data_IF_869240606261
#
_entry.id   IF_869240606261
#
_cell.length_a   1.000
_cell.length_b   1.000
_cell.length_c   1.000
_cell.angle_alpha   90.00
_cell.angle_beta   90.00
_cell.angle_gamma   90.00
#
_symmetry.space_group_name_H-M   'P 1'
#
loop_
_entity.id
_entity.type
_entity.pdbx_description
1 polymer ?
#
# COMPACT_ATOMS: atom_id res chain seq x y z
N UNK A 1 -42.59 23.51 -68.87
CA UNK A 1 -42.30 24.44 -67.62
C UNK A 1 -42.09 23.20 -66.81
N UNK A 2 -40.78 23.33 -66.71
CA UNK A 2 -40.82 21.90 -65.82
C UNK A 2 -40.01 22.76 -64.43
N UNK A 3 -41.00 22.54 -63.16
CA UNK A 3 -40.41 23.18 -62.41
C UNK A 3 -39.34 21.66 -61.38
N UNK A 4 -38.08 22.17 -61.21
CA UNK A 4 -37.22 21.35 -61.16
C UNK A 4 -37.59 21.28 -59.08
N UNK A 5 -37.86 20.72 -58.63
CA UNK A 5 -38.00 20.23 -57.07
C UNK A 5 -36.85 19.60 -55.99
N UNK A 6 -36.18 20.92 -55.78
CA UNK A 6 -34.64 20.91 -55.20
C UNK A 6 -34.61 20.05 -53.79
N UNK A 7 -34.33 18.74 -53.64
CA UNK A 7 -34.46 18.32 -52.53
C UNK A 7 -33.12 18.81 -51.49
N UNK A 8 -33.43 19.36 -50.52
CA UNK A 8 -31.95 19.52 -49.43
C UNK A 8 -31.94 18.34 -48.76
N UNK A 9 -31.42 17.72 -48.68
CA UNK A 9 -30.56 16.64 -47.85
C UNK A 9 -29.70 16.92 -46.66
N UNK A 10 -29.90 17.43 -45.86
CA UNK A 10 -29.34 17.71 -44.42
C UNK A 10 -28.52 16.47 -44.20
N UNK A 11 -27.12 16.26 -43.71
CA UNK A 11 -26.35 15.75 -43.36
C UNK A 11 -26.94 15.44 -41.69
N UNK A 12 -27.82 14.29 -41.00
CA UNK A 12 -27.98 13.68 -39.59
C UNK A 12 -26.06 13.68 -39.31
N UNK A 13 -25.16 14.60 -38.54
CA UNK A 13 -24.40 13.99 -37.90
C UNK A 13 -24.72 13.07 -36.63
N UNK A 14 -24.35 12.26 -36.81
CA UNK A 14 -24.54 11.31 -35.18
C UNK A 14 -22.88 11.44 -35.07
N UNK A 15 -23.32 12.58 -33.61
CA UNK A 15 -22.62 12.54 -32.67
C UNK A 15 -22.26 10.70 -31.83
N UNK A 16 -21.26 10.13 -32.25
CA UNK A 16 -21.23 8.87 -31.14
C UNK A 16 -20.56 9.85 -30.25
N UNK A 17 -21.41 9.32 -28.88
CA UNK A 17 -20.94 9.62 -27.70
C UNK A 17 -20.47 8.48 -27.86
N UNK A 18 -18.76 8.64 -27.89
CA UNK A 18 -18.01 7.67 -27.21
C UNK A 18 -17.62 7.83 -25.71
N UNK A 19 -18.77 6.67 -25.04
CA UNK A 19 -18.23 6.65 -22.97
C UNK A 19 -16.99 5.66 -23.60
N UNK A 20 -16.04 6.47 -23.37
CA UNK A 20 -14.79 6.16 -22.84
C UNK A 20 -15.05 5.67 -21.58
N UNK A 21 -15.22 4.33 -21.11
CA UNK A 21 -14.59 3.81 -19.62
C UNK A 21 -13.50 4.70 -19.24
N UNK A 22 -13.77 5.72 -18.85
CA UNK A 22 -12.41 6.40 -18.20
C UNK A 22 -12.69 5.29 -16.76
N UNK A 23 -11.73 4.22 -16.67
CA UNK A 23 -11.78 3.86 -15.42
C UNK A 23 -10.74 5.00 -14.34
N UNK A 24 -11.65 5.67 -13.83
CA UNK A 24 -11.20 6.37 -12.20
C UNK A 24 -10.94 5.43 -11.62
N UNK A 25 -9.87 6.06 -10.47
CA UNK A 25 -9.02 5.28 -9.90
C UNK A 25 -9.91 4.31 -8.81
N UNK A 26 -10.16 3.61 -8.37
CA UNK A 26 -10.82 2.88 -7.10
C UNK A 26 -10.46 3.37 -5.72
N UNK A 27 -10.74 2.83 -4.75
CA UNK A 27 -10.13 3.02 -3.22
C UNK A 27 -9.36 1.47 -3.15
N UNK A 28 -9.58 0.44 -3.63
CA UNK A 28 -9.29 -0.73 -4.03
C UNK A 28 -7.71 -0.79 -4.87
N UNK A 29 -7.56 0.18 -5.42
CA UNK A 29 -6.19 0.24 -6.22
C UNK A 29 -4.53 0.68 -5.54
N UNK A 30 -4.99 1.25 -4.64
CA UNK A 30 -3.58 1.82 -3.53
C UNK A 30 -4.20 1.76 -1.77
N UNK A 31 -3.19 1.63 -1.33
CA UNK A 31 -3.22 2.10 0.42
C UNK A 31 -3.14 3.03 0.45
N UNK A 32 -3.98 3.32 1.95
CA UNK A 32 -3.67 5.07 1.67
C UNK A 32 -3.46 5.27 3.32
N UNK A 33 -2.86 7.09 3.52
CA UNK A 33 -2.47 7.44 4.61
C UNK A 33 -3.22 8.75 4.96
N UNK A 34 -3.69 8.22 6.32
CA UNK A 34 -4.99 9.08 6.69
C UNK A 34 -3.86 10.87 6.84
N UNK A 35 -4.45 12.24 5.96
CA UNK A 35 -3.91 13.18 6.07
C UNK A 35 -4.94 14.37 6.57
N UNK A 36 -5.97 13.76 6.92
CA UNK A 36 -7.12 14.76 7.47
C UNK A 36 -8.24 14.02 8.19
N UNK A 37 -8.62 14.33 9.21
CA UNK A 37 -9.58 13.91 9.91
C UNK A 37 -10.93 14.99 10.75
N UNK A 38 -11.59 14.81 10.12
CA UNK A 38 -12.90 15.82 10.69
C UNK A 38 -12.37 15.84 12.08
N UNK A 39 -12.92 17.47 12.69
CA UNK A 39 -13.32 18.11 14.45
C UNK A 39 -14.63 17.87 14.32
N UNK A 40 -15.38 17.38 15.64
CA UNK A 40 -16.81 18.25 16.25
C UNK A 40 -17.29 18.94 15.32
N UNK A 41 -16.73 20.00 14.93
CA UNK A 41 -16.84 21.27 14.30
C UNK A 41 -17.11 21.28 12.86
N UNK A 42 -16.89 19.80 12.16
CA UNK A 42 -16.26 19.42 10.74
C UNK A 42 -15.24 20.29 10.47
N UNK A 43 -14.27 20.75 10.95
CA UNK A 43 -12.81 21.41 10.48
C UNK A 43 -12.00 20.06 10.10
N UNK A 44 -11.19 20.22 9.49
CA UNK A 44 -10.34 19.06 8.79
C UNK A 44 -9.54 19.46 9.49
N UNK A 45 -8.32 18.49 10.06
CA UNK A 45 -7.40 18.53 11.21
C UNK A 45 -6.57 17.88 10.94
N UNK A 46 -4.94 17.62 10.92
CA UNK A 46 -4.02 17.07 10.67
C UNK A 46 -4.09 16.22 11.81
N UNK A 47 -3.61 14.53 11.39
CA UNK A 47 -3.83 13.44 12.74
C UNK A 47 -2.38 14.04 13.55
N UNK A 48 -2.60 13.67 14.82
CA UNK A 48 -1.48 13.37 15.96
C UNK A 48 -0.15 13.60 14.88
N UNK A 49 0.54 13.92 15.66
CA UNK A 49 1.71 13.87 14.99
C UNK A 49 2.31 12.51 15.44
N UNK A 50 3.24 11.84 14.74
CA UNK A 50 3.54 10.83 14.91
C UNK A 50 3.23 9.16 14.74
N UNK A 51 1.59 9.62 14.34
CA UNK A 51 0.72 8.12 14.16
C UNK A 51 0.61 8.62 12.58
N UNK A 52 -0.11 7.57 11.92
CA UNK A 52 -0.05 7.08 10.23
C UNK A 52 -1.13 6.29 10.21
N UNK A 53 -2.10 6.81 10.63
CA UNK A 53 -3.51 5.95 10.73
C UNK A 53 -3.45 5.70 8.90
N UNK A 54 -4.32 3.98 8.31
CA UNK A 54 -3.95 3.84 7.07
C UNK A 54 -5.21 3.22 6.83
N UNK A 55 -5.32 2.88 5.79
CA UNK A 55 -6.60 2.08 5.10
C UNK A 55 -6.27 1.48 4.07
N UNK A 56 -6.22 0.07 4.09
CA UNK A 56 -6.46 -0.73 2.81
C UNK A 56 -7.22 -1.72 2.63
N UNK A 57 -7.34 -2.19 1.17
CA UNK A 57 -8.50 -3.41 1.10
C UNK A 57 -7.39 -4.39 0.44
N UNK A 58 -8.54 -5.21 0.72
CA UNK A 58 -8.05 -6.97 0.78
C UNK A 58 -9.36 -7.81 0.28
N UNK A 59 -9.41 -8.64 -0.77
CA UNK A 59 -10.85 -9.31 -0.82
C UNK A 59 -11.75 -8.18 -0.56
N UNK A 60 -12.35 -9.02 0.27
CA UNK A 60 -13.77 -8.67 0.92
C UNK A 60 -13.42 -7.60 2.39
N UNK A 61 -12.29 -7.24 2.34
CA UNK A 61 -11.74 -6.96 4.31
C UNK A 61 -10.86 -5.44 3.94
N UNK A 62 -11.69 -4.67 4.64
CA UNK A 62 -10.66 -3.33 4.97
C UNK A 62 -9.64 -3.38 6.33
N UNK A 63 -8.98 -3.04 6.42
CA UNK A 63 -7.52 -3.06 7.31
C UNK A 63 -6.91 -2.07 6.93
N UNK A 64 -6.10 -2.29 8.24
CA UNK A 64 -4.97 -0.78 8.58
C UNK A 64 -4.38 -0.35 9.61
N UNK A 65 -4.23 0.42 10.12
CA UNK A 65 -3.28 0.99 11.41
C UNK A 65 -4.51 2.13 12.18
N UNK A 66 -5.22 2.55 13.13
CA UNK A 66 -5.82 3.44 13.76
C UNK A 66 -5.42 4.49 14.70
N UNK A 67 -4.11 4.33 14.91
CA UNK A 67 -3.38 5.28 15.41
C UNK A 67 -2.45 4.19 16.38
N UNK A 68 -2.97 3.71 17.54
CA UNK A 68 -2.06 2.62 18.18
C UNK A 68 -2.40 1.42 18.04
N UNK A 69 -3.62 1.12 17.34
CA UNK A 69 -4.16 -0.46 17.01
C UNK A 69 -4.29 -0.52 15.67
N UNK A 70 -4.14 -1.96 15.22
CA UNK A 70 -4.98 -2.41 14.37
C UNK A 70 -6.11 -2.96 13.84
N UNK A 71 -6.69 -2.43 13.43
CA UNK A 71 -8.02 -2.91 12.94
C UNK A 71 -8.68 -3.53 11.81
N UNK A 72 -9.65 -4.10 11.43
CA UNK A 72 -10.03 -4.79 10.34
C UNK A 72 -11.53 -5.78 10.25
N UNK A 73 -12.46 -4.94 9.07
CA UNK A 73 -13.77 -5.77 9.18
C UNK A 73 -13.98 -5.46 7.10
N UNK A 74 -15.23 -5.60 7.07
CA UNK A 74 -15.83 -5.80 5.99
C UNK A 74 -16.18 -4.72 5.44
N UNK A 75 -15.90 -4.51 4.43
CA UNK A 75 -16.38 -3.39 3.36
C UNK A 75 -17.63 -3.76 2.31
N UNK A 76 -17.96 -2.39 2.19
CA UNK A 76 -18.91 -3.15 0.20
C UNK A 76 -18.62 -1.13 -0.38
N UNK A 77 -18.36 -1.57 -1.45
CA UNK A 77 -18.71 -0.91 -2.80
C UNK A 77 -19.80 -0.23 -3.46
N UNK A 78 -19.98 0.09 -4.03
CA UNK A 78 -21.42 0.08 -4.98
C UNK A 78 -21.21 1.73 -5.07
N UNK A 79 -20.75 2.07 -6.60
CA UNK A 79 -20.27 3.10 -7.78
C UNK A 79 -19.29 3.72 -6.49
N UNK A 80 -20.01 5.30 -6.39
CA UNK A 80 -19.54 6.20 -5.33
C UNK A 80 -19.47 5.76 -3.91
N UNK A 81 -20.31 5.20 -3.17
CA UNK A 81 -20.74 4.52 -1.79
C UNK A 81 -19.24 3.59 -1.27
N UNK A 82 -19.35 3.51 -0.67
CA UNK A 82 -18.97 2.72 0.85
C UNK A 82 -19.14 3.09 1.80
N UNK A 83 -19.17 1.55 2.63
CA UNK A 83 -19.91 1.29 4.02
C UNK A 83 -18.58 0.39 4.46
N UNK A 84 -18.85 0.73 5.85
CA UNK A 84 -17.63 -0.19 6.43
C UNK A 84 -18.89 -1.10 7.96
N UNK A 85 -18.28 -2.74 7.40
CA UNK A 85 -19.24 -3.57 8.75
C UNK A 85 -18.57 -3.24 10.06
N UNK A 86 -18.65 -3.64 10.77
CA UNK A 86 -18.40 -4.23 12.39
C UNK A 86 -17.18 -4.07 12.20
N UNK A 87 -15.96 -2.74 12.90
CA UNK A 87 -14.44 -3.22 12.86
C UNK A 87 -14.55 -3.82 14.29
N UNK A 88 -13.65 -4.57 13.96
CA UNK A 88 -12.72 -5.39 15.20
C UNK A 88 -11.03 -4.63 15.51
N UNK A 89 -10.26 -4.18 16.65
CA UNK A 89 -9.22 -3.93 16.79
C UNK A 89 -8.58 -4.79 17.87
N UNK A 90 -6.96 -4.47 17.72
CA UNK A 90 -6.36 -5.24 18.95
C UNK A 90 -6.63 -4.00 20.07
N UNK A 91 -6.32 -4.05 21.17
CA UNK A 91 -6.68 -3.61 22.95
C UNK A 91 -5.09 -3.19 23.15
N UNK A 92 -4.34 -2.12 22.54
CA UNK A 92 -3.42 -1.32 22.92
C UNK A 92 -3.65 -0.42 23.46
N UNK A 93 -2.76 0.46 24.66
CA UNK A 93 -2.84 1.34 25.25
C UNK A 93 -1.63 2.14 24.86
N UNK A 94 -1.56 3.51 23.71
CA UNK A 94 -0.70 4.15 23.94
C UNK A 94 -0.66 5.22 24.98
N UNK A 95 0.56 5.75 25.35
CA UNK A 95 0.28 6.78 26.35
C UNK A 95 0.19 8.26 25.85
N UNK A 96 0.61 8.14 24.24
CA UNK A 96 0.59 9.79 23.76
C UNK A 96 -0.34 10.28 23.66
N UNK A 97 0.24 11.89 24.26
CA UNK A 97 -1.61 12.24 24.19
C UNK A 97 -2.50 12.90 22.90
N UNK A 98 -3.47 12.67 23.11
CA UNK A 98 -4.71 12.48 21.61
C UNK A 98 -4.34 11.57 20.91
N UNK A 99 -3.51 10.12 20.81
CA UNK A 99 -3.58 8.89 19.98
C UNK A 99 -4.82 8.18 20.40
N UNK A 100 -5.36 8.26 21.70
CA UNK A 100 -6.77 7.29 22.12
C UNK A 100 -7.87 8.08 21.09
N UNK A 101 -8.11 9.23 21.15
CA UNK A 101 -8.91 10.19 21.36
C UNK A 101 -9.51 10.15 19.90
N UNK A 102 -8.11 10.52 18.97
CA UNK A 102 -7.91 9.82 17.96
C UNK A 102 -8.45 8.71 17.04
N UNK A 103 -7.86 7.71 17.62
CA UNK A 103 -8.43 6.42 17.47
C UNK A 103 -9.42 5.80 17.20
N UNK A 104 -10.34 6.60 18.59
CA UNK A 104 -11.79 6.17 18.32
C UNK A 104 -12.49 7.63 17.80
N UNK A 105 -12.05 8.45 17.22
CA UNK A 105 -12.77 9.22 16.45
C UNK A 105 -12.50 8.93 15.09
N UNK A 106 -11.23 8.13 14.62
CA UNK A 106 -11.36 7.32 13.19
C UNK A 106 -11.91 6.08 12.98
N UNK A 107 -11.88 5.61 13.87
CA UNK A 107 -12.94 4.63 14.19
C UNK A 107 -14.38 4.34 13.81
N UNK A 108 -14.65 5.53 14.66
CA UNK A 108 -16.15 6.26 14.51
C UNK A 108 -16.43 6.82 13.21
N UNK A 109 -15.92 7.45 12.90
CA UNK A 109 -15.68 8.32 11.23
C UNK A 109 -15.46 6.85 9.74
N UNK A 110 -14.63 5.81 10.45
CA UNK A 110 -14.98 4.70 9.18
C UNK A 110 -16.59 4.06 8.97
N UNK A 111 -17.19 4.05 10.67
CA UNK A 111 -18.36 3.68 10.29
C UNK A 111 -19.72 4.09 9.99
N UNK A 112 -19.01 5.33 10.02
CA UNK A 112 -20.04 6.96 9.83
C UNK A 112 -20.20 7.19 8.13
N UNK A 113 -19.33 6.79 7.39
CA UNK A 113 -18.99 7.03 5.84
C UNK A 113 -20.18 6.47 5.02
N UNK A 114 -20.66 7.24 4.03
CA UNK A 114 -21.41 6.89 2.93
C UNK A 114 -21.05 6.36 1.51
N UNK A 115 -20.30 7.88 1.33
CA UNK A 115 -19.64 8.29 -0.16
C UNK A 115 -18.09 8.45 -0.11
N UNK A 116 -17.24 8.14 -1.05
CA UNK A 116 -15.83 8.43 -1.43
C UNK A 116 -15.71 9.02 -2.50
N UNK A 117 -14.84 9.89 -2.49
CA UNK A 117 -14.32 10.53 -4.14
C UNK A 117 -12.41 9.99 -4.10
N UNK A 118 -12.28 9.81 -5.24
CA UNK A 118 -10.55 10.15 -5.74
C UNK A 118 -10.39 11.71 -6.61
N UNK A 119 -9.72 11.94 -6.21
CA UNK A 119 -8.84 13.15 -6.81
C UNK A 119 -7.11 13.16 -7.12
N UNK A 120 -6.77 12.33 -8.13
CA UNK A 120 -5.58 11.97 -8.03
C UNK A 120 -5.12 11.14 -7.12
N UNK A 121 -3.90 11.76 -6.64
CA UNK A 121 -3.73 10.62 -5.17
C UNK A 121 -4.47 11.24 -4.03
N UNK A 122 -5.51 11.62 -3.92
CA UNK A 122 -6.20 12.06 -2.89
C UNK A 122 -7.76 11.31 -2.79
N UNK A 123 -7.94 10.83 -1.58
CA UNK A 123 -9.25 9.89 -1.60
C UNK A 123 -10.04 10.95 -0.39
N UNK A 124 -11.08 10.98 -0.59
CA UNK A 124 -11.62 11.50 0.42
C UNK A 124 -13.07 10.48 0.75
N UNK A 125 -13.06 10.33 2.23
CA UNK A 125 -14.56 9.85 2.75
C UNK A 125 -15.61 10.61 3.16
N UNK A 126 -17.11 10.58 2.81
CA UNK A 126 -18.07 11.65 3.79
C UNK A 126 -18.82 10.88 3.96
N UNK A 127 -19.78 11.89 4.83
CA UNK A 127 -20.92 11.18 5.45
C UNK A 127 -22.55 12.19 5.37
N UNK A 128 -23.04 12.36 4.23
CA UNK A 128 -24.05 12.74 3.89
C UNK A 128 -23.74 14.13 3.24
N UNK A 129 -22.73 13.72 2.15
CA UNK A 129 -22.08 14.39 1.88
C UNK A 129 -21.22 15.96 2.43
N UNK A 130 -20.64 15.63 3.72
CA UNK A 130 -19.83 15.99 4.80
C UNK A 130 -18.39 14.89 4.64
N UNK A 131 -17.40 15.81 4.31
CA UNK A 131 -16.06 15.17 4.55
C UNK A 131 -16.07 14.72 5.62
N UNK A 132 -15.23 13.70 5.98
CA UNK A 132 -15.00 13.07 7.57
C UNK A 132 -13.29 12.91 7.66
N UNK A 133 -12.90 11.89 6.48
CA UNK A 133 -11.65 11.06 6.47
C UNK A 133 -11.02 12.01 5.15
N UNK A 134 -9.95 12.11 5.26
CA UNK A 134 -8.79 12.77 4.39
C UNK A 134 -7.75 11.69 4.46
N UNK A 135 -7.42 11.65 2.95
CA UNK A 135 -6.12 10.40 2.88
C UNK A 135 -5.50 10.60 1.51
N UNK A 136 -3.81 10.30 1.86
CA UNK A 136 -2.94 10.23 0.30
C UNK A 136 -2.94 8.80 0.27
N UNK A 137 -3.09 8.54 -1.36
CA UNK A 137 -2.26 7.55 -1.45
C UNK A 137 -0.87 6.79 -0.88
N UNK A 138 -0.56 5.75 -0.82
CA UNK A 138 0.62 5.07 -0.09
C UNK A 138 1.47 4.81 -1.62
N UNK A 139 2.85 5.57 -1.95
CA UNK A 139 3.14 5.35 -3.06
C UNK A 139 3.41 4.17 -3.10
N UNK A 140 3.60 3.39 -4.19
CA UNK A 140 4.18 1.58 -4.81
C UNK A 140 5.40 1.94 -4.69
N UNK A 141 6.23 3.32 -5.39
CA UNK A 141 7.20 3.39 -6.27
C UNK A 141 8.32 3.34 -5.14
N UNK A 142 9.43 1.91 -5.37
CA UNK A 142 10.39 1.48 -4.85
C UNK A 142 11.40 2.19 -5.06
N UNK A 143 11.49 2.57 -6.12
CA UNK A 143 12.87 4.08 -6.66
C UNK A 143 13.29 4.53 -5.50
N UNK A 144 14.49 4.87 -5.53
CA UNK A 144 14.99 5.48 -4.68
C UNK A 144 14.73 5.06 -3.14
N UNK A 145 14.46 4.22 -2.58
CA UNK A 145 13.99 3.22 -1.54
C UNK A 145 14.65 2.73 -0.95
N UNK A 146 14.90 2.75 0.55
CA UNK A 146 16.08 1.85 1.86
C UNK A 146 15.10 0.82 2.31
N UNK A 147 15.44 -0.54 2.50
CA UNK A 147 14.54 -0.97 3.79
C UNK A 147 15.43 -2.38 4.63
N UNK A 148 15.10 -2.27 5.58
CA UNK A 148 15.46 -3.13 6.43
C UNK A 148 14.32 -4.48 6.99
N UNK A 149 15.27 -5.72 6.58
CA UNK A 149 14.17 -7.20 6.41
C UNK A 149 14.03 -7.16 7.92
N UNK A 150 12.98 -7.46 8.69
CA UNK A 150 12.17 -7.98 9.85
C UNK A 150 12.02 -9.03 9.81
N UNK A 151 11.04 -9.75 8.90
CA UNK A 151 10.87 -11.58 8.77
C UNK A 151 10.78 -11.77 7.59
N UNK A 152 10.89 -13.24 7.20
CA UNK A 152 11.26 -13.51 5.98
C UNK A 152 10.44 -15.36 6.21
N UNK A 153 9.85 -15.49 5.10
CA UNK A 153 9.22 -17.10 5.00
C UNK A 153 10.32 -18.33 5.50
N UNK A 154 10.45 -18.97 6.33
CA UNK A 154 11.03 -20.17 7.05
C UNK A 154 11.26 -21.43 5.89
N UNK A 155 10.43 -21.51 5.04
CA UNK A 155 10.14 -22.75 3.58
C UNK A 155 9.67 -23.72 4.98
N UNK A 156 8.94 -23.50 5.71
CA UNK A 156 8.15 -24.89 6.38
C UNK A 156 6.57 -24.20 7.30
N UNK A 157 6.15 -22.67 5.99
CA UNK A 157 4.81 -22.73 6.49
C UNK A 157 4.69 -21.58 7.34
N UNK A 158 5.91 -20.55 8.14
CA UNK A 158 6.00 -20.19 8.73
C UNK A 158 6.95 -18.89 8.61
N UNK A 159 6.96 -17.18 9.30
CA UNK A 159 7.93 -16.56 9.38
C UNK A 159 8.41 -16.15 10.26
N UNK A 160 9.70 -16.20 10.03
CA UNK A 160 10.83 -16.37 10.88
C UNK A 160 11.60 -14.95 11.00
N UNK A 161 11.59 -14.22 12.29
CA UNK A 161 12.35 -12.85 12.27
C UNK A 161 13.73 -13.22 12.04
N UNK A 162 14.80 -11.75 11.51
CA UNK A 162 16.01 -11.99 11.02
C UNK A 162 16.88 -12.33 12.85
N UNK A 163 17.72 -12.64 12.74
CA UNK A 163 19.41 -12.93 13.12
C UNK A 163 19.69 -11.34 14.22
N UNK A 164 19.61 -11.49 15.54
CA UNK A 164 19.75 -10.12 16.10
C UNK A 164 21.23 -9.72 15.65
N UNK A 165 21.52 -8.65 15.65
CA UNK A 165 22.47 -8.12 15.58
C UNK A 165 23.24 -8.18 13.73
N UNK A 166 22.24 -9.15 12.98
CA UNK A 166 22.90 -9.35 11.47
C UNK A 166 21.65 -8.33 10.58
N UNK A 167 22.37 -7.77 10.21
CA UNK A 167 21.11 -6.19 9.61
C UNK A 167 20.95 -7.25 7.90
N UNK A 168 19.91 -7.34 7.44
CA UNK A 168 19.70 -7.47 6.06
C UNK A 168 18.74 -6.21 5.32
N UNK A 169 19.38 -5.64 4.57
CA UNK A 169 18.94 -4.53 3.63
C UNK A 169 18.77 -4.77 2.44
N UNK A 170 17.56 -3.70 1.85
CA UNK A 170 17.67 -4.32 0.29
C UNK A 170 17.80 -2.16 -0.25
N UNK A 171 18.77 -1.92 -0.74
CA UNK A 171 18.43 -0.33 -1.32
C UNK A 171 17.86 -0.38 -3.01
N UNK A 172 16.80 -0.21 -3.54
CA UNK A 172 16.50 0.16 -4.52
C UNK A 172 16.65 1.64 -4.98
N UNK A 173 17.54 1.52 -5.96
CA UNK A 173 18.05 2.62 -6.95
C UNK A 173 17.03 3.67 -7.47
N UNK A 174 17.17 4.77 -8.09
CA UNK A 174 16.29 5.56 -9.45
C UNK A 174 16.77 4.76 -11.15
N UNK A 175 18.22 3.97 -10.57
CA UNK A 175 18.91 3.73 -11.92
C UNK A 175 18.47 2.06 -12.05
N UNK A 176 17.52 1.57 -11.46
CA UNK A 176 17.24 -0.06 -11.40
C UNK A 176 18.30 -0.52 -10.90
N UNK A 177 19.35 -0.61 -10.08
CA UNK A 177 20.54 -1.45 -9.42
C UNK A 177 19.79 -1.50 -8.17
N UNK A 178 19.80 -2.87 -7.53
CA UNK A 178 18.89 -3.48 -6.32
C UNK A 178 21.03 -3.51 -5.34
N UNK A 179 20.84 -2.95 -4.43
CA UNK A 179 21.97 -3.53 -3.65
C UNK A 179 21.41 -3.85 -2.46
N UNK A 180 22.40 -4.06 -1.41
CA UNK A 180 22.52 -4.16 0.13
C UNK A 180 23.05 -5.28 0.47
N UNK A 181 22.69 -5.63 1.96
CA UNK A 181 23.39 -6.19 2.96
C UNK A 181 22.48 -7.52 3.00
N UNK A 182 23.02 -8.71 2.87
CA UNK A 182 22.04 -10.34 2.95
C UNK A 182 22.55 -10.62 4.61
N UNK A 183 23.22 -10.30 5.68
CA UNK A 183 23.86 -10.04 6.87
C UNK A 183 25.01 -10.30 7.08
N UNK A 184 25.91 -11.15 6.41
CA UNK A 184 27.22 -11.63 5.96
C UNK A 184 27.76 -10.96 5.24
N UNK A 185 27.09 -10.93 4.09
CA UNK A 185 27.67 -10.85 2.68
C UNK A 185 26.96 -9.42 2.13
N UNK A 186 27.92 -8.82 1.15
CA UNK A 186 27.09 -7.57 0.18
C UNK A 186 26.58 -8.35 -0.85
N UNK A 187 25.16 -7.61 -1.36
CA UNK A 187 24.83 -8.49 -2.82
C UNK A 187 24.47 -7.05 -3.88
N UNK A 188 24.38 -7.74 -5.17
CA UNK A 188 23.97 -6.72 -5.68
C UNK A 188 23.10 -7.06 -6.83
N UNK A 189 22.13 -6.15 -7.86
CA UNK A 189 21.53 -7.00 -8.78
C UNK A 189 20.88 -5.91 -9.68
N UNK A 190 19.99 -6.31 -9.97
CA UNK A 190 19.10 -4.70 -10.86
C UNK A 190 17.48 -5.72 -10.49
N UNK A 191 16.59 -4.61 -10.48
CA UNK A 191 14.88 -4.59 -10.27
C UNK A 191 14.34 -3.81 -11.24
N UNK A 192 13.19 -4.64 -11.26
CA UNK A 192 12.35 -3.46 -12.21
C UNK A 192 10.81 -3.75 -11.41
N UNK A 193 9.74 -3.10 -11.33
CA UNK A 193 8.80 -3.23 -11.28
C UNK A 193 7.80 -2.20 -11.82
N UNK A 194 6.44 -2.87 -11.82
CA UNK A 194 5.57 -1.92 -13.59
C UNK A 194 4.28 -2.77 -12.11
N UNK A 195 3.34 -1.70 -11.82
CA UNK A 195 1.81 -1.99 -11.20
C UNK A 195 1.84 -3.13 -10.10
N UNK A 196 3.10 -2.89 -9.16
CA UNK A 196 2.95 -4.07 -8.16
C UNK A 196 3.52 -5.30 -8.27
N UNK A 197 3.74 -5.63 -9.83
CA UNK A 197 4.94 -6.68 -9.93
C UNK A 197 6.11 -6.13 -9.73
N UNK A 198 7.12 -7.21 -8.96
CA UNK A 198 8.40 -6.75 -9.57
C UNK A 198 9.32 -8.28 -10.23
N UNK A 199 10.32 -7.72 -11.12
CA UNK A 199 11.50 -8.85 -11.06
C UNK A 199 13.02 -8.09 -10.53
N UNK A 200 13.28 -9.30 -9.70
CA UNK A 200 14.56 -8.81 -9.36
C UNK A 200 15.82 -9.81 -10.10
N UNK A 201 16.97 -9.36 -11.03
CA UNK A 201 17.68 -10.30 -10.73
C UNK A 201 19.27 -10.37 -10.22
N UNK A 202 19.65 -10.84 -9.77
CA UNK A 202 20.55 -11.36 -8.61
C UNK A 202 21.82 -11.49 -9.16
N UNK A 203 22.97 -10.13 -8.89
CA UNK A 203 24.19 -10.19 -9.28
C UNK A 203 25.40 -10.48 -8.19
N UNK A 204 26.56 -10.53 -8.31
CA UNK A 204 27.47 -10.77 -7.30
C UNK A 204 27.03 -10.32 -6.07
N UNK A 205 28.08 -11.58 -5.40
CA UNK A 205 27.99 -11.12 -3.64
C UNK A 205 29.22 -11.10 -3.70
N UNK A 206 29.83 -10.72 -2.16
CA UNK A 206 31.16 -11.06 -1.25
C UNK A 206 30.85 -12.13 -0.76
N UNK A 207 31.98 -12.97 -0.65
CA UNK A 207 32.34 -14.28 -0.23
C UNK A 207 33.17 -14.79 1.61
N UNK A 208 32.60 -13.51 1.98
CA UNK A 208 33.23 -13.71 3.55
C UNK A 208 32.13 -15.21 3.71
N UNK A 209 33.24 -15.61 4.86
CA UNK A 209 32.40 -16.65 6.17
C UNK A 209 32.25 -16.13 6.87
N UNK A 210 31.35 -16.01 7.72
CA UNK A 210 30.63 -15.57 9.12
C UNK A 210 30.92 -16.91 10.09
N UNK A 211 30.97 -16.86 11.08
CA UNK A 211 31.68 -17.07 11.98
C UNK A 211 30.09 -17.64 12.69
N UNK A 212 29.06 -17.14 12.48
CA UNK A 212 27.12 -17.26 13.08
C UNK A 212 27.36 -18.32 11.73
N UNK A 213 27.08 -19.19 12.23
CA UNK A 213 26.39 -20.23 11.64
C UNK A 213 24.78 -20.27 11.20
N UNK A 214 24.03 -19.38 11.62
CA UNK A 214 22.24 -18.98 11.72
C UNK A 214 22.49 -17.80 10.67
N UNK A 215 23.12 -16.48 10.79
CA UNK A 215 23.82 -15.87 10.35
C UNK A 215 23.37 -16.08 8.66
N UNK A 216 24.39 -17.14 8.37
CA UNK A 216 24.60 -17.64 6.79
C UNK A 216 23.38 -18.43 6.18
N UNK A 217 22.58 -19.36 7.29
CA UNK A 217 21.35 -19.42 6.69
C UNK A 217 20.79 -18.81 6.68
N UNK A 218 20.31 -17.52 7.05
CA UNK A 218 19.55 -16.72 6.66
C UNK A 218 20.35 -15.74 5.70
N UNK A 219 21.51 -15.27 5.74
CA UNK A 219 21.69 -15.60 3.68
C UNK A 219 21.24 -16.18 2.95
N UNK A 220 21.71 -17.13 2.82
CA UNK A 220 20.83 -18.00 2.05
C UNK A 220 19.45 -18.25 1.95
N UNK A 221 19.13 -18.32 2.53
CA UNK A 221 17.48 -18.65 2.51
C UNK A 221 16.64 -16.98 2.25
N UNK A 222 17.64 -15.58 2.35
CA UNK A 222 16.68 -14.46 2.04
C UNK A 222 17.65 -14.20 0.32
N UNK A 223 18.46 -15.04 -0.01
CA UNK A 223 18.89 -14.61 -0.93
C UNK A 223 17.81 -15.29 -2.21
N UNK A 224 17.34 -16.25 -1.96
CA UNK A 224 16.50 -17.51 -2.42
C UNK A 224 14.85 -17.01 -2.27
N UNK A 225 14.86 -16.31 -1.74
CA UNK A 225 13.48 -15.65 -1.36
C UNK A 225 13.31 -14.24 -1.80
N UNK A 226 14.37 -13.52 -2.18
CA UNK A 226 14.40 -12.19 -3.04
C UNK A 226 14.38 -12.67 -4.25
N UNK A 227 15.18 -13.80 -5.00
CA UNK A 227 15.05 -14.18 -6.53
C UNK A 227 13.73 -14.47 -6.68
N UNK A 228 12.92 -14.99 -5.81
CA UNK A 228 11.59 -15.71 -5.87
C UNK A 228 10.52 -14.44 -6.12
N UNK A 229 10.62 -13.23 -5.35
CA UNK A 229 9.43 -12.05 -5.59
C UNK A 229 9.40 -11.64 -6.93
N UNK A 230 8.15 -12.22 -7.17
CA UNK A 230 6.86 -11.46 -7.95
C UNK A 230 5.67 -10.31 -7.78
N UNK A 231 5.23 -10.36 -6.59
CA UNK A 231 4.34 -8.82 -6.42
C UNK A 231 5.29 -8.22 -5.54
N UNK A 232 4.70 -7.09 -5.05
CA UNK A 232 5.07 -6.26 -3.69
C UNK A 232 4.22 -5.24 -3.42
N UNK A 233 3.83 -5.16 -2.28
CA UNK A 233 3.16 -3.80 -1.67
C UNK A 233 3.78 -3.24 -0.75
N UNK A 234 3.99 -1.87 -0.71
CA UNK A 234 3.95 -0.67 0.38
C UNK A 234 2.92 -0.82 0.92
N UNK A 235 3.23 -0.61 2.47
CA UNK A 235 2.14 0.53 3.10
C UNK A 235 2.80 0.63 4.39
N UNK A 236 1.98 1.21 5.29
CA UNK A 236 2.42 1.95 6.59
C UNK A 236 4.28 1.55 6.92
N UNK A 237 4.72 2.37 6.34
CA UNK A 237 6.01 1.87 5.99
C UNK A 237 6.33 0.50 6.22
N UNK A 238 6.05 -0.29 5.36
CA UNK A 238 6.74 -1.86 5.59
C UNK A 238 6.74 -1.76 3.71
N UNK A 239 7.32 -2.96 3.36
CA UNK A 239 7.42 -3.22 2.10
C UNK A 239 7.57 -4.91 2.12
N UNK A 240 6.43 -5.80 1.63
CA UNK A 240 6.10 -6.71 1.74
C UNK A 240 6.20 -7.41 0.38
N UNK A 241 6.87 -8.95 0.32
CA UNK A 241 7.00 -9.25 -1.12
C UNK A 241 6.45 -10.65 -1.29
N UNK A 242 6.14 -11.08 -2.35
CA UNK A 242 5.12 -12.52 -2.70
C UNK A 242 6.08 -13.19 -3.65
N UNK A 243 5.81 -14.21 -3.64
CA UNK A 243 6.04 -15.45 -4.94
C UNK A 243 5.04 -15.11 -5.86
N UNK A 244 4.87 -15.84 -7.04
CA UNK A 244 4.15 -16.50 -7.95
C UNK A 244 2.64 -17.04 -7.19
N UNK A 245 2.55 -17.74 -6.18
CA UNK A 245 1.56 -18.35 -5.91
C UNK A 245 0.59 -17.22 -4.82
N UNK A 246 1.52 -15.85 -4.93
CA UNK A 246 0.76 -15.30 -3.75
C UNK A 246 1.62 -15.40 -2.35
N UNK A 247 2.12 -15.91 -1.76
CA UNK A 247 2.54 -16.38 -0.86
C UNK A 247 3.62 -15.12 -0.21
N UNK A 248 3.35 -14.63 0.93
CA UNK A 248 4.43 -13.75 1.41
C UNK A 248 5.45 -14.33 1.64
N UNK A 249 7.19 -13.93 1.39
CA UNK A 249 8.09 -14.08 1.36
C UNK A 249 8.79 -13.43 1.83
N UNK A 250 9.06 -12.03 1.75
CA UNK A 250 9.56 -11.27 2.37
C UNK A 250 9.14 -10.05 3.66
N UNK A 251 9.44 -9.47 4.33
CA UNK A 251 8.82 -8.04 5.50
C UNK A 251 9.69 -7.74 5.61
N UNK A 252 9.82 -6.03 5.03
CA UNK A 252 11.09 -5.03 5.64
C UNK A 252 9.72 -4.18 6.57
N UNK A 253 10.97 -3.12 7.32
CA UNK A 253 10.51 -1.64 7.64
C UNK A 253 11.53 -0.40 7.06
N UNK A 254 10.66 0.82 6.84
CA UNK A 254 11.45 1.68 6.38
C UNK A 254 12.43 1.75 7.35
N UNK A 255 13.83 2.05 6.50
CA UNK A 255 14.70 2.46 7.86
C UNK A 255 13.96 3.75 9.22
N UNK A 256 14.70 3.53 10.61
CA UNK A 256 14.49 4.64 10.96
C UNK A 256 15.54 6.05 11.12
N UNK A 257 15.16 7.47 10.60
CA UNK A 257 16.08 8.07 10.04
C UNK A 257 16.51 8.77 11.84
#
# INVERSE_FOLDING_TARGET
MMKRLLLLVLPFALLAAACGSDGGAMPTDYAWQLTGIAGSDGTMGAPVAATAPTLAFEDDRAAGNASCNQYFGSYNLDGSSITFGPLASTEMFCADPGVMDQEAAYLGALQSVDAWTIDGETMTLSSGGAPLLEYAAISQDLAGTSWDLIAYNNGTGGFQSTVIDVPVTADFAEDGTLSGSSGCNNYGGTWQADDGSIEIVLGPSTLMACADEDAMTQETRYRDLLALADTYRVGAGMLEMFDTDGTRILQYLAPTG
#
